data_IF_550063444045
#
_entry.id   IF_550063444045
#
_cell.length_a   1.000
_cell.length_b   1.000
_cell.length_c   1.000
_cell.angle_alpha   90.00
_cell.angle_beta   90.00
_cell.angle_gamma   90.00
#
_symmetry.space_group_name_H-M   'P 1'
#
loop_
_entity.id
_entity.type
_entity.pdbx_description
1 polymer ?
#
# COMPACT_ATOMS: atom_id res chain seq x y z
N UNK A 1 30.14 -5.63 0.48
CA UNK A 1 29.17 -6.62 0.64
C UNK A 1 28.14 -5.39 1.27
N UNK A 2 27.26 -4.88 0.70
CA UNK A 2 26.08 -4.51 1.60
C UNK A 2 24.99 -5.31 1.67
N UNK A 3 24.75 -5.47 2.89
CA UNK A 3 23.43 -6.16 3.87
C UNK A 3 22.14 -5.57 2.90
N UNK A 4 20.75 -6.40 2.19
CA UNK A 4 20.50 -5.62 1.34
C UNK A 4 19.29 -5.38 2.96
N UNK A 5 18.63 -3.91 2.36
CA UNK A 5 17.84 -3.01 3.73
C UNK A 5 16.90 -4.07 3.95
N UNK A 6 16.25 -4.69 4.57
CA UNK A 6 15.88 -5.88 4.71
C UNK A 6 13.96 -4.84 5.00
N UNK A 7 14.17 -3.83 5.39
CA UNK A 7 12.53 -2.72 6.14
C UNK A 7 12.70 -1.67 5.06
N UNK A 8 13.33 -1.77 3.75
CA UNK A 8 12.80 -0.53 2.86
C UNK A 8 11.45 -0.43 2.65
N UNK A 9 10.45 -1.13 2.50
CA UNK A 9 9.24 -0.93 2.66
C UNK A 9 8.22 -0.12 3.86
N UNK A 10 9.51 0.15 4.81
CA UNK A 10 8.41 0.20 6.33
C UNK A 10 9.34 2.22 6.45
N UNK A 11 9.96 2.66 4.97
CA UNK A 11 10.32 3.57 5.23
C UNK A 11 9.89 4.47 3.32
N UNK A 12 9.21 3.67 3.18
CA UNK A 12 8.63 4.37 2.00
C UNK A 12 7.15 5.19 2.33
N UNK A 13 7.34 6.76 2.29
CA UNK A 13 6.38 7.86 2.17
C UNK A 13 4.58 6.85 2.02
N UNK A 14 3.75 7.30 3.01
CA UNK A 14 2.42 6.95 2.86
C UNK A 14 2.14 7.32 1.31
N UNK A 15 2.05 8.62 0.52
CA UNK A 15 1.75 8.75 -0.68
C UNK A 15 2.26 7.55 -1.92
N UNK A 16 3.11 7.56 -1.82
CA UNK A 16 3.93 6.14 -2.58
C UNK A 16 3.52 4.93 -2.31
N UNK A 17 2.86 4.82 -0.79
CA UNK A 17 2.73 3.48 -0.61
C UNK A 17 0.95 2.99 -1.82
N UNK A 18 0.21 4.80 -0.67
CA UNK A 18 -0.99 4.63 -1.54
C UNK A 18 -1.41 4.97 -3.03
N UNK A 19 -0.30 5.22 -4.00
CA UNK A 19 -0.19 4.75 -5.45
C UNK A 19 -0.19 3.79 -5.58
N UNK A 20 0.93 2.82 -5.18
CA UNK A 20 1.35 1.21 -5.25
C UNK A 20 -0.06 0.32 -4.78
N UNK A 21 -0.56 0.63 -4.13
CA UNK A 21 -2.30 0.20 -4.15
C UNK A 21 -3.33 0.65 -4.73
N UNK A 22 -3.33 1.59 -5.48
CA UNK A 22 -4.15 1.73 -5.76
C UNK A 22 -4.24 0.71 -7.10
N UNK A 23 -3.20 0.14 -7.74
CA UNK A 23 -3.12 -0.62 -8.76
C UNK A 23 -3.65 -2.29 -8.51
N UNK A 24 -3.80 -2.67 -6.97
CA UNK A 24 -3.94 -3.97 -6.45
C UNK A 24 -5.55 -4.22 -6.62
N UNK A 25 -5.45 -5.50 -6.67
CA UNK A 25 -7.17 -5.90 -7.02
C UNK A 25 -7.77 -5.46 -5.41
N UNK A 26 -9.09 -5.58 -5.27
CA UNK A 26 -9.97 -4.95 -4.05
C UNK A 26 -9.48 -5.81 -3.26
N UNK A 27 -9.20 -7.73 -3.20
CA UNK A 27 -8.81 -8.71 -2.50
C UNK A 27 -7.51 -8.20 -1.58
N UNK A 28 -6.66 -7.74 -2.68
CA UNK A 28 -4.80 -7.64 -2.33
C UNK A 28 -4.72 -6.66 -1.75
N UNK A 29 -5.72 -5.43 -2.11
CA UNK A 29 -5.89 -3.99 -0.54
C UNK A 29 -6.18 -4.65 0.43
N UNK A 30 -7.64 -5.69 0.39
CA UNK A 30 -7.48 -5.70 1.97
C UNK A 30 -6.62 -6.81 2.85
N UNK A 31 -5.78 -7.29 1.80
CA UNK A 31 -4.54 -8.15 2.09
C UNK A 31 -3.93 -7.21 2.49
N UNK A 32 -3.39 -6.25 2.11
CA UNK A 32 -2.29 -4.78 2.37
C UNK A 32 -2.91 -4.38 4.09
N UNK A 33 -4.09 -4.13 4.27
CA UNK A 33 -4.36 -3.81 5.50
C UNK A 33 -3.92 -4.36 6.38
N UNK A 34 -3.62 -5.30 6.39
CA UNK A 34 -3.56 -6.63 7.63
C UNK A 34 -2.02 -6.72 7.97
N UNK A 35 -1.30 -6.21 6.80
CA UNK A 35 0.17 -6.29 6.86
C UNK A 35 0.87 -5.50 8.35
N UNK A 36 0.73 -4.37 8.42
CA UNK A 36 1.43 -3.61 9.34
C UNK A 36 0.69 -1.88 9.10
N UNK A 37 0.80 -1.04 9.98
CA UNK A 37 -0.30 0.30 10.42
C UNK A 37 0.38 0.68 9.31
N UNK A 38 1.10 0.78 8.77
CA UNK A 38 2.03 2.29 7.65
C UNK A 38 0.89 1.89 6.85
N UNK A 39 0.96 0.51 6.44
CA UNK A 39 0.00 -0.18 5.08
C UNK A 39 -1.27 0.35 5.14
N UNK A 40 -1.99 -0.12 6.39
CA UNK A 40 -3.27 0.04 7.17
C UNK A 40 -3.67 1.78 6.31
N UNK A 41 -2.59 2.57 7.05
CA UNK A 41 -3.08 4.13 6.90
C UNK A 41 -3.22 4.41 5.58
N UNK A 42 -1.93 3.75 4.28
CA UNK A 42 -2.31 3.68 3.33
C UNK A 42 -3.11 3.40 2.06
N UNK A 43 -3.76 2.32 2.81
CA UNK A 43 -5.02 1.46 1.72
C UNK A 43 -6.34 2.42 2.47
N UNK A 44 -6.27 2.63 3.60
CA UNK A 44 -8.01 3.88 4.23
C UNK A 44 -7.78 5.15 3.32
N UNK A 45 -6.55 5.60 3.22
CA UNK A 45 -6.13 6.59 2.85
C UNK A 45 -7.24 7.30 1.32
N UNK A 46 -8.15 8.31 1.39
CA UNK A 46 -9.00 8.66 0.82
C UNK A 46 -9.01 8.03 -0.98
N UNK A 47 -7.86 9.00 -1.38
CA UNK A 47 -6.97 8.43 -2.79
C UNK A 47 -7.23 7.28 -3.32
N UNK A 48 -7.44 5.62 -2.45
CA UNK A 48 -7.70 4.55 -3.07
C UNK A 48 -9.18 4.49 -4.03
N UNK A 49 -9.98 5.08 -3.40
CA UNK A 49 -11.42 4.89 -3.43
C UNK A 49 -11.76 5.03 -4.79
N UNK A 50 -11.55 6.55 -5.31
CA UNK A 50 -11.47 7.59 -6.90
C UNK A 50 -11.29 6.39 -8.05
N UNK A 51 -10.45 5.38 -8.20
CA UNK A 51 -9.92 4.55 -9.04
C UNK A 51 -10.35 2.81 -9.06
N UNK A 52 -11.71 2.98 -8.26
CA UNK A 52 -12.32 1.79 -8.19
C UNK A 52 -13.17 1.10 -9.52
N UNK A 53 -12.23 1.40 -10.82
CA UNK A 53 -13.30 0.47 -12.00
C UNK A 53 -13.94 -0.85 -11.57
N UNK A 54 -14.90 -1.15 -11.28
CA UNK A 54 -15.55 -2.14 -11.40
C UNK A 54 -16.02 -2.36 -12.73
N UNK A 55 -15.25 -3.43 -13.44
CA UNK A 55 -14.85 -4.61 -14.40
C UNK A 55 -16.22 -5.33 -13.80
#
# INVERSE_FOLDING_TARGET
MAKPIRDFWNYIPEEILTHIFSFLPLRDRYSALHVCKAWAAAVTSSSIWSFAEIR
#
